data_IF_337517691586
#
_entry.id   IF_337517691586
#
_cell.length_a   1.000
_cell.length_b   1.000
_cell.length_c   1.000
_cell.angle_alpha   90.00
_cell.angle_beta   90.00
_cell.angle_gamma   90.00
#
_symmetry.space_group_name_H-M   'P 1'
#
loop_
_entity.id
_entity.type
_entity.pdbx_description
1 polymer ?
#
# COMPACT_ATOMS: atom_id res chain seq x y z
N UNK A 1 28.56 19.76 -27.26
CA UNK A 1 28.72 18.12 -27.33
C UNK A 1 27.79 17.65 -25.88
N UNK A 2 28.71 18.05 -24.76
CA UNK A 2 28.38 17.56 -23.50
C UNK A 2 26.98 17.68 -22.86
N UNK A 3 26.75 19.39 -23.26
CA UNK A 3 26.13 20.06 -22.93
C UNK A 3 24.24 19.46 -23.46
N UNK A 4 24.21 18.84 -24.73
CA UNK A 4 23.22 18.18 -25.01
C UNK A 4 23.26 17.18 -24.46
N UNK A 5 23.64 16.02 -24.30
CA UNK A 5 23.95 15.02 -23.91
C UNK A 5 23.02 14.82 -21.99
N UNK A 6 23.45 16.03 -21.38
CA UNK A 6 22.84 16.25 -20.09
C UNK A 6 21.38 16.53 -20.37
N UNK A 7 21.54 17.81 -21.41
CA UNK A 7 19.70 18.04 -21.52
C UNK A 7 18.97 16.96 -21.96
N UNK A 8 19.22 16.29 -22.94
CA UNK A 8 18.21 15.36 -23.20
C UNK A 8 18.10 14.20 -22.22
N UNK A 9 19.18 14.03 -21.49
CA UNK A 9 18.89 13.04 -20.14
C UNK A 9 18.34 13.94 -18.90
N UNK A 10 18.06 14.91 -18.78
CA UNK A 10 16.80 15.62 -18.32
C UNK A 10 15.30 15.29 -18.31
N UNK A 11 15.53 15.84 -20.19
CA UNK A 11 14.15 15.44 -20.77
C UNK A 11 13.86 14.07 -20.48
N UNK A 12 15.00 12.87 -20.84
CA UNK A 12 14.13 11.72 -21.11
C UNK A 12 13.51 11.73 -19.73
N UNK A 13 14.41 11.66 -18.91
CA UNK A 13 14.25 11.38 -16.84
C UNK A 13 13.06 11.59 -16.80
N UNK A 14 12.66 13.11 -16.59
CA UNK A 14 11.44 13.85 -16.80
C UNK A 14 10.21 13.28 -17.58
N UNK A 15 10.21 13.27 -18.69
CA UNK A 15 9.35 11.98 -19.19
C UNK A 15 8.72 11.24 -18.88
N UNK A 16 10.06 9.92 -18.41
CA UNK A 16 9.67 8.81 -17.85
C UNK A 16 8.86 8.80 -16.62
N UNK A 17 9.70 9.81 -15.69
CA UNK A 17 8.81 10.08 -14.43
C UNK A 17 7.29 10.13 -14.48
N UNK A 18 7.38 11.41 -15.54
CA UNK A 18 5.63 11.38 -15.67
C UNK A 18 4.93 10.41 -15.90
N UNK A 19 5.07 9.47 -17.11
CA UNK A 19 4.95 8.49 -17.42
C UNK A 19 4.13 7.37 -16.57
N UNK A 20 5.67 6.99 -15.63
CA UNK A 20 5.19 6.47 -14.15
C UNK A 20 4.22 6.90 -13.51
N UNK A 21 4.32 8.36 -13.29
CA UNK A 21 3.48 8.84 -12.10
C UNK A 21 1.89 8.50 -13.07
N UNK A 22 1.62 9.13 -14.06
CA UNK A 22 0.30 8.53 -14.53
C UNK A 22 -0.01 7.17 -14.56
N UNK A 23 0.61 6.48 -14.95
CA UNK A 23 0.20 5.05 -14.96
C UNK A 23 -0.08 4.73 -13.43
N UNK A 24 0.67 5.11 -12.44
CA UNK A 24 0.55 4.67 -11.13
C UNK A 24 -1.16 5.35 -10.74
N UNK A 25 -1.20 6.97 -11.04
CA UNK A 25 -2.39 7.56 -10.45
C UNK A 25 -3.56 6.50 -11.34
N UNK A 26 -3.50 5.87 -12.93
CA UNK A 26 -4.89 5.22 -13.14
C UNK A 26 -4.73 3.86 -12.75
N UNK A 27 -3.88 3.39 -12.29
CA UNK A 27 -3.76 1.79 -11.97
C UNK A 27 -4.18 1.82 -10.31
N UNK A 28 -3.80 2.74 -9.66
CA UNK A 28 -4.63 2.77 -8.51
C UNK A 28 -6.15 3.66 -8.02
N UNK A 29 -6.49 4.88 -9.06
CA UNK A 29 -7.84 4.54 -8.87
C UNK A 29 -8.88 3.74 -9.38
N UNK A 30 -8.61 2.68 -10.42
CA UNK A 30 -8.85 1.62 -11.33
C UNK A 30 -9.19 0.71 -9.95
N UNK A 31 -8.19 0.49 -9.15
CA UNK A 31 -8.47 -0.81 -8.60
C UNK A 31 -8.91 0.10 -7.23
N UNK A 32 -8.72 0.98 -6.47
CA UNK A 32 -9.78 1.51 -5.66
C UNK A 32 -11.27 1.67 -6.27
N UNK A 33 -11.61 2.03 -7.36
CA UNK A 33 -13.21 1.74 -7.52
C UNK A 33 -13.53 0.01 -7.63
N UNK A 34 -12.55 -1.08 -8.21
CA UNK A 34 -12.73 -2.23 -8.71
C UNK A 34 -12.88 -2.82 -6.82
N UNK A 35 -12.21 -2.18 -5.54
CA UNK A 35 -12.32 -2.69 -4.41
C UNK A 35 -13.18 -1.71 -2.84
N UNK A 36 -13.65 -0.56 -3.67
CA UNK A 36 -14.44 0.17 -3.29
C UNK A 36 -15.43 -0.31 -2.05
N UNK A 37 -16.26 -1.38 -2.36
CA UNK A 37 -16.74 -2.25 -0.77
C UNK A 37 -15.98 -2.83 -0.11
N UNK A 38 -14.71 -2.86 -0.59
CA UNK A 38 -13.88 -3.78 0.88
C UNK A 38 -13.18 -2.54 1.53
N UNK A 39 -12.83 -1.40 0.43
CA UNK A 39 -12.06 -0.44 0.80
C UNK A 39 -12.44 0.65 1.90
N UNK A 40 -11.71 0.79 3.25
CA UNK A 40 -12.62 1.57 4.25
C UNK A 40 -12.80 2.78 4.46
N UNK A 41 -13.68 4.18 4.82
CA UNK A 41 -13.63 5.05 4.30
C UNK A 41 -12.56 6.05 4.61
N UNK A 42 -11.73 6.16 5.49
CA UNK A 42 -10.73 6.76 5.95
C UNK A 42 -9.10 6.03 4.91
N UNK A 43 -9.11 5.15 4.51
CA UNK A 43 -8.55 4.22 3.38
C UNK A 43 -8.46 5.23 2.34
N UNK A 44 -9.77 5.40 1.88
CA UNK A 44 -10.08 5.95 0.78
C UNK A 44 -9.97 7.19 0.33
N UNK A 45 -10.03 8.37 1.69
CA UNK A 45 -9.92 9.84 1.62
C UNK A 45 -8.27 9.31 1.82
N UNK A 46 -7.21 9.11 2.44
CA UNK A 46 -5.91 8.51 2.08
C UNK A 46 -5.10 8.74 0.77
N UNK A 47 -5.78 7.74 -0.30
CA UNK A 47 -5.86 7.32 -1.51
C UNK A 47 -5.82 8.84 -2.37
N UNK A 48 -7.29 9.04 -1.82
CA UNK A 48 -7.78 10.22 -2.66
C UNK A 48 -7.16 11.14 -2.78
N UNK A 49 -6.64 11.83 -1.34
CA UNK A 49 -5.48 12.66 -1.03
C UNK A 49 -4.34 12.66 -1.62
N UNK A 50 -3.86 11.34 -1.70
CA UNK A 50 -2.37 10.90 -2.44
C UNK A 50 -2.57 11.44 -3.87
N UNK A 51 -3.93 10.94 -4.34
CA UNK A 51 -3.84 11.26 -6.04
C UNK A 51 -3.83 12.27 -6.45
N UNK A 52 -4.79 13.46 -5.74
CA UNK A 52 -4.83 14.32 -5.74
C UNK A 52 -3.04 15.16 -5.46
N UNK A 53 -2.42 15.07 -5.04
CA UNK A 53 -1.22 15.98 -4.70
C UNK A 53 -0.49 15.26 -5.62
N UNK A 54 -0.69 14.15 -6.54
CA UNK A 54 0.57 13.58 -7.42
C UNK A 54 -0.39 13.68 -8.87
N UNK A 55 -1.58 14.87 -8.27
CA UNK A 55 -1.72 15.00 -9.84
C UNK A 55 -1.54 16.25 -10.15
N UNK A 56 -1.42 17.09 -8.71
CA UNK A 56 -1.15 18.55 -8.84
C UNK A 56 -0.07 18.41 -9.13
N UNK A 57 1.08 18.24 -8.79
CA UNK A 57 2.53 17.91 -8.86
C UNK A 57 2.45 17.92 -10.35
N UNK A 58 1.38 16.88 -11.11
CA UNK A 58 1.62 16.35 -12.64
C UNK A 58 1.91 17.73 -13.91
N UNK A 59 0.90 18.71 -12.79
CA UNK A 59 0.70 20.22 -13.82
C UNK A 59 1.80 20.81 -13.49
N UNK A 60 2.91 20.50 -12.63
CA UNK A 60 3.81 22.07 -13.13
C UNK A 60 5.05 20.87 -13.77
N UNK A 61 6.98 21.10 -13.34
CA UNK A 61 7.99 20.62 -14.14
C UNK A 61 8.31 19.97 -12.76
N UNK A 62 8.26 19.95 -11.55
CA UNK A 62 9.77 19.59 -10.71
C UNK A 62 9.60 17.71 -10.48
N UNK A 63 10.22 17.50 -11.11
CA UNK A 63 10.38 16.28 -11.36
C UNK A 63 10.91 15.50 -10.27
N UNK A 64 11.63 15.95 -9.02
CA UNK A 64 11.71 15.99 -7.72
C UNK A 64 10.52 15.57 -7.00
N UNK A 65 9.37 16.89 -7.09
CA UNK A 65 8.42 16.77 -6.36
C UNK A 65 7.39 15.17 -6.82
N UNK A 66 7.12 15.06 -8.34
CA UNK A 66 6.82 14.38 -8.83
C UNK A 66 7.07 12.89 -8.18
N UNK A 67 8.31 12.56 -8.31
CA UNK A 67 8.51 11.07 -7.97
C UNK A 67 8.20 11.14 -6.52
N UNK A 68 8.78 12.21 -5.69
CA UNK A 68 8.54 12.15 -4.13
C UNK A 68 6.51 11.56 -4.25
N UNK A 69 5.65 12.21 -4.32
CA UNK A 69 4.92 12.12 -4.50
C UNK A 69 3.78 10.70 -5.26
N UNK A 70 5.00 10.32 -6.53
CA UNK A 70 4.74 8.90 -6.82
C UNK A 70 4.85 7.56 -5.50
N UNK A 71 6.07 7.55 -4.60
CA UNK A 71 6.75 7.19 -3.99
C UNK A 71 5.41 7.09 -2.83
N UNK A 72 4.84 7.76 -2.31
CA UNK A 72 4.37 8.40 -1.63
C UNK A 72 2.87 7.49 -1.78
N UNK A 73 2.57 8.07 -3.28
CA UNK A 73 1.27 7.00 -3.46
C UNK A 73 1.20 5.47 -3.26
N UNK A 74 2.44 4.89 -4.08
CA UNK A 74 2.74 3.75 -4.02
C UNK A 74 2.93 3.33 -2.69
N UNK A 75 3.34 3.78 -1.36
CA UNK A 75 2.94 3.31 -0.22
C UNK A 75 2.22 3.47 0.84
N UNK A 76 1.34 4.60 0.05
CA UNK A 76 -0.09 4.11 0.83
C UNK A 76 -0.77 3.52 0.41
N UNK A 77 -0.59 2.71 -1.07
CA UNK A 77 -1.87 1.96 -1.97
C UNK A 77 -0.96 0.49 -1.78
N UNK A 78 -0.14 0.17 -1.81
CA UNK A 78 0.88 -1.44 -0.57
C UNK A 78 0.09 -1.57 0.58
N UNK A 79 0.35 -0.37 1.16
CA UNK A 79 -0.07 -0.44 2.82
C UNK A 79 -1.87 -1.08 2.85
N UNK A 80 -2.39 -0.46 2.22
CA UNK A 80 -4.12 -0.55 1.99
C UNK A 80 -4.29 -1.62 1.16
N UNK A 81 -4.04 -2.04 -0.02
CA UNK A 81 -3.99 -3.31 0.00
C UNK A 81 -3.59 -4.82 0.84
N UNK A 82 -2.34 -4.35 1.06
CA UNK A 82 -1.94 -5.47 2.28
C UNK A 82 -2.94 -5.57 3.38
N UNK A 83 -3.61 -4.75 3.80
CA UNK A 83 -4.60 -4.77 4.83
C UNK A 83 -6.02 -5.54 4.47
N UNK A 84 -6.06 -4.76 2.76
CA UNK A 84 -7.37 -5.47 2.64
C UNK A 84 -7.37 -7.14 2.38
N UNK A 85 -6.42 -7.52 1.97
CA UNK A 85 -5.81 -8.93 1.75
C UNK A 85 -5.80 -9.68 3.25
N UNK A 86 -5.19 -8.92 4.26
CA UNK A 86 -5.40 -9.72 5.54
C UNK A 86 -6.95 -9.69 6.38
N UNK A 87 -7.33 -8.62 6.04
CA UNK A 87 -8.80 -8.87 6.34
C UNK A 87 -9.67 -9.93 4.93
N UNK A 88 -9.17 -9.76 4.40
CA UNK A 88 -10.21 -11.28 3.39
C UNK A 88 -9.90 -12.48 3.62
N UNK A 89 -8.43 -12.78 4.29
CA UNK A 89 -8.18 -13.64 4.63
C UNK A 89 -8.45 -14.52 5.98
N UNK A 90 -8.71 -13.33 6.90
CA UNK A 90 -9.39 -13.16 8.27
C UNK A 90 -10.96 -13.88 7.81
N UNK A 91 -11.69 -13.12 7.09
CA UNK A 91 -13.10 -13.30 7.26
C UNK A 91 -13.21 -15.00 6.45
N UNK A 92 -12.26 -15.39 5.60
CA UNK A 92 -12.44 -16.67 5.62
C UNK A 92 -12.17 -17.99 6.09
N UNK A 93 -12.02 -17.57 7.01
CA UNK A 93 -10.97 -18.12 8.28
C UNK A 93 -11.89 -18.16 9.14
N UNK A 94 -12.76 -17.33 9.48
CA UNK A 94 -14.34 -17.27 10.42
C UNK A 94 -15.58 -17.80 9.90
N UNK A 95 -15.26 -17.85 8.31
CA UNK A 95 -16.57 -18.53 7.34
C UNK A 95 -16.32 -19.75 7.78
N UNK A 96 -15.17 -20.48 8.00
CA UNK A 96 -14.45 -21.84 7.91
C UNK A 96 -14.97 -22.20 9.73
N UNK A 97 -14.97 -21.52 10.39
CA UNK A 97 -15.17 -22.08 11.68
C UNK A 97 -16.52 -21.49 12.06
N UNK A 98 -17.60 -20.38 11.36
CA UNK A 98 -19.02 -20.41 11.60
C UNK A 98 -19.94 -21.63 10.68
N UNK A 99 -19.46 -22.51 9.58
CA UNK A 99 -19.65 -23.85 8.96
C UNK A 99 -19.43 -24.76 9.83
N UNK A 100 -19.25 -25.21 10.68
CA UNK A 100 -18.46 -26.16 11.43
C UNK A 100 -19.13 -26.43 12.44
N UNK A 101 -20.63 -26.47 12.63
CA UNK A 101 -21.66 -26.75 13.48
C UNK A 101 -22.58 -26.99 12.80
N UNK A 102 -22.92 -28.29 12.21
CA UNK A 102 -24.20 -29.31 12.27
C UNK A 102 -24.10 -30.53 11.61
N UNK A 103 -23.40 -31.10 12.97
CA UNK A 103 -23.74 -32.89 12.94
C UNK A 103 -22.49 -33.80 12.56
N UNK A 104 -22.02 -34.28 13.48
CA UNK A 104 -21.05 -35.49 13.13
C UNK A 104 -20.21 -35.82 14.28
N UNK A 105 -20.50 -36.71 15.36
CA UNK A 105 -19.49 -36.88 16.30
C UNK A 105 -18.11 -37.71 16.15
N UNK A 106 -17.66 -37.17 16.78
CA UNK A 106 -15.94 -38.46 17.77
C UNK A 106 -15.52 -37.85 18.16
N UNK A 107 -15.26 -38.60 20.01
CA UNK A 107 -15.02 -38.54 20.92
C UNK A 107 -13.30 -38.08 21.15
N UNK A 108 -12.55 -37.27 21.26
CA UNK A 108 -11.10 -37.08 21.59
C UNK A 108 -10.74 -35.52 21.90
N UNK A 109 -10.43 -36.04 23.47
CA UNK A 109 -10.22 -35.35 24.45
C UNK A 109 -9.12 -33.74 24.35
N UNK A 110 -9.29 -32.49 24.90
CA UNK A 110 -8.90 -31.48 24.84
C UNK A 110 -7.52 -31.37 25.18
N UNK A 111 -6.38 -30.49 24.78
CA UNK A 111 -6.04 -29.55 25.26
C UNK A 111 -4.85 -28.43 23.81
N UNK A 112 -5.16 -27.32 24.70
CA UNK A 112 -4.12 -25.89 24.37
C UNK A 112 -3.13 -25.87 23.24
N UNK A 113 -3.35 -25.15 22.18
CA UNK A 113 -2.93 -24.31 22.39
C UNK A 113 -2.93 -22.85 21.43
N UNK A 114 -4.00 -21.85 21.37
CA UNK A 114 -4.21 -21.07 21.27
C UNK A 114 -3.06 -19.61 21.29
N UNK A 115 -1.79 -19.59 20.20
CA UNK A 115 -0.90 -18.74 20.10
C UNK A 115 -0.46 -18.56 18.33
N UNK A 116 -1.30 -17.75 17.35
CA UNK A 116 -1.18 -16.97 16.30
C UNK A 116 -0.52 -15.61 16.77
N UNK A 117 0.73 -15.80 16.63
CA UNK A 117 1.75 -14.65 17.11
C UNK A 117 1.20 -13.39 17.16
N UNK A 118 0.87 -12.60 17.36
CA UNK A 118 0.46 -11.16 16.91
C UNK A 118 1.51 -10.22 17.44
N UNK A 119 2.40 -10.31 17.54
CA UNK A 119 3.56 -9.28 17.90
C UNK A 119 4.27 -8.87 16.76
N UNK A 120 3.64 -7.85 16.19
CA UNK A 120 3.90 -6.54 15.05
C UNK A 120 4.27 -5.75 16.74
N UNK A 121 5.46 -5.93 16.98
CA UNK A 121 5.97 -4.08 17.85
C UNK A 121 6.71 -3.68 17.06
N UNK A 122 5.64 -2.54 16.06
CA UNK A 122 5.97 -1.30 15.69
C UNK A 122 6.85 -0.29 17.13
N UNK A 123 8.26 -0.26 17.21
CA UNK A 123 8.49 0.14 18.47
C UNK A 123 9.48 1.22 17.13
N UNK A 124 8.98 2.20 17.62
CA UNK A 124 9.17 3.51 16.83
C UNK A 124 10.45 4.37 17.74
N UNK A 125 11.17 4.78 16.97
CA UNK A 125 12.35 5.82 18.09
C UNK A 125 13.12 5.63 18.52
N UNK A 126 14.42 5.86 18.84
CA UNK A 126 14.99 7.15 18.42
C UNK A 126 16.82 6.61 18.98
N UNK A 127 17.19 7.64 18.23
CA UNK A 127 18.90 7.94 18.62
C UNK A 127 20.24 7.70 18.36
N UNK A 128 21.03 7.34 18.04
CA UNK A 128 22.10 8.24 18.71
C UNK A 128 23.26 7.34 19.30
N UNK A 129 24.67 6.98 19.12
CA UNK A 129 25.19 8.17 18.34
C UNK A 129 27.04 7.04 18.37
N UNK A 130 27.96 7.08 18.16
CA UNK A 130 29.49 7.38 18.57
C UNK A 130 30.14 5.92 19.10
N UNK A 131 31.01 6.07 18.48
CA UNK A 131 32.31 5.32 19.31
C UNK A 131 32.31 4.14 19.95
N UNK A 132 33.10 2.99 20.16
CA UNK A 132 34.57 3.08 20.09
C UNK A 132 35.09 1.75 19.57
#
# INVERSE_FOLDING_TARGET
AKEHEEEDKKRKEKIEVRNTADALVYSTEKTVEELKEKISSEDKEKIDAALKELREALTGDDTEKIKEKTEALSQIFQKISAEIYQQAAQQRQQEQAAGGSADGSWQGKPSDDDTINADYKVKDEKKDDEKE
#
